data_IF_602427635642
#
_entry.id   IF_602427635642
#
_cell.length_a   1.000
_cell.length_b   1.000
_cell.length_c   1.000
_cell.angle_alpha   90.00
_cell.angle_beta   90.00
_cell.angle_gamma   90.00
#
_symmetry.space_group_name_H-M   'P 1'
#
loop_
_entity.id
_entity.type
_entity.pdbx_description
1 polymer ?
#
# COMPACT_ATOMS: atom_id res chain seq x y z
N UNK A 1 -21.39 27.68 -3.43
CA UNK A 1 -21.58 27.69 -2.44
C UNK A 1 -23.31 26.35 -2.59
N UNK A 2 -22.87 25.28 -1.41
CA UNK A 2 -24.17 24.02 -1.85
C UNK A 2 -25.19 24.89 -1.14
N UNK A 3 -26.61 24.63 -1.33
CA UNK A 3 -27.73 25.53 -0.69
C UNK A 3 -28.60 23.56 -0.49
N UNK A 4 -29.34 23.88 0.78
CA UNK A 4 -29.91 22.75 0.95
C UNK A 4 -30.87 22.86 2.48
N UNK A 5 -31.63 22.05 3.05
CA UNK A 5 -33.08 22.14 4.00
C UNK A 5 -32.39 21.86 5.75
N UNK A 6 -30.72 22.11 5.62
CA UNK A 6 -30.32 22.60 6.89
C UNK A 6 -29.19 21.42 7.53
N UNK A 7 -29.09 20.26 6.86
CA UNK A 7 -28.68 19.10 7.18
C UNK A 7 -27.46 19.69 7.76
N UNK A 8 -26.61 18.54 8.45
CA UNK A 8 -25.40 19.03 9.03
C UNK A 8 -25.02 19.97 9.49
N UNK A 9 -25.89 20.66 10.56
CA UNK A 9 -25.55 22.05 10.68
C UNK A 9 -25.81 23.10 10.10
N UNK A 10 -26.42 22.62 8.74
CA UNK A 10 -26.01 23.80 7.57
C UNK A 10 -24.67 23.41 7.01
N UNK A 11 -23.78 22.99 6.94
CA UNK A 11 -22.53 22.56 6.74
C UNK A 11 -22.69 21.65 5.21
N UNK A 12 -23.28 20.53 5.51
CA UNK A 12 -23.33 19.30 4.06
C UNK A 12 -24.88 19.56 4.05
N UNK A 13 -25.86 20.09 2.81
CA UNK A 13 -26.86 19.65 2.25
C UNK A 13 -26.71 18.49 2.01
N UNK A 14 -28.32 17.38 1.66
CA UNK A 14 -28.89 16.43 1.64
C UNK A 14 -28.75 15.74 2.52
N UNK A 15 -30.05 14.74 2.26
CA UNK A 15 -30.23 13.57 3.20
C UNK A 15 -29.47 12.56 3.66
N UNK A 16 -29.56 12.95 4.86
CA UNK A 16 -28.36 11.97 5.63
C UNK A 16 -28.35 10.43 5.26
N UNK A 17 -26.69 9.83 4.90
CA UNK A 17 -26.87 8.31 4.61
C UNK A 17 -27.32 7.87 5.66
N UNK A 18 -28.25 7.57 6.55
CA UNK A 18 -28.16 7.22 7.87
C UNK A 18 -27.73 5.49 8.15
N UNK A 19 -27.88 4.70 7.34
CA UNK A 19 -27.15 2.92 6.83
C UNK A 19 -24.91 3.57 6.91
N UNK A 20 -25.17 4.25 6.18
CA UNK A 20 -23.81 4.88 5.98
C UNK A 20 -22.91 5.33 7.43
N UNK A 21 -23.87 6.17 7.39
CA UNK A 21 -23.62 7.00 9.33
C UNK A 21 -23.50 5.45 10.62
N UNK A 22 -24.25 4.87 10.54
CA UNK A 22 -24.28 3.53 11.29
C UNK A 22 -23.06 2.89 11.24
N UNK A 23 -23.08 2.94 9.98
CA UNK A 23 -21.59 1.90 9.90
C UNK A 23 -20.42 2.11 10.07
N UNK A 24 -20.32 3.51 9.58
CA UNK A 24 -19.21 4.09 10.09
C UNK A 24 -19.02 4.45 11.64
N UNK A 25 -19.62 4.60 12.39
CA UNK A 25 -19.98 4.43 13.77
C UNK A 25 -19.42 3.18 14.32
N UNK A 26 -20.46 1.69 14.04
CA UNK A 26 -19.85 0.84 14.67
C UNK A 26 -18.30 0.29 14.32
N UNK A 27 -17.74 1.02 12.54
CA UNK A 27 -16.41 0.44 12.45
C UNK A 27 -15.64 1.38 13.22
N UNK A 28 -15.69 2.75 13.84
CA UNK A 28 -14.99 3.71 14.68
C UNK A 28 -15.16 3.06 16.45
N UNK A 29 -16.54 2.41 16.72
CA UNK A 29 -16.46 1.77 17.65
C UNK A 29 -15.61 0.57 17.64
N UNK A 30 -14.89 -0.24 16.82
CA UNK A 30 -14.51 -1.79 16.81
C UNK A 30 -13.09 -1.04 16.86
N UNK A 31 -12.78 -0.40 16.06
CA UNK A 31 -11.60 0.09 15.89
C UNK A 31 -10.85 1.06 17.11
N UNK A 32 -11.38 1.28 17.95
CA UNK A 32 -11.22 2.18 19.55
C UNK A 32 -10.87 0.93 19.99
N UNK A 33 -11.84 -0.29 20.41
CA UNK A 33 -12.03 -1.16 21.79
C UNK A 33 -10.20 -2.25 21.27
N UNK A 34 -9.93 -2.34 19.63
CA UNK A 34 -9.11 -3.15 19.25
C UNK A 34 -7.54 -2.55 18.69
N UNK A 35 -8.02 -0.70 18.97
CA UNK A 35 -6.37 -0.17 18.07
C UNK A 35 -5.07 -0.86 18.27
N UNK A 36 -4.67 -0.75 19.98
CA UNK A 36 -3.85 -1.53 20.44
C UNK A 36 -3.04 -3.15 19.90
N UNK A 37 -4.19 -3.93 19.95
CA UNK A 37 -4.00 -5.55 18.94
C UNK A 37 -4.31 -4.96 17.55
N UNK A 38 -4.61 -4.43 16.78
CA UNK A 38 -4.68 -3.87 15.52
C UNK A 38 -3.31 -3.35 14.86
N UNK A 39 -3.15 -2.34 15.63
CA UNK A 39 -1.79 -1.83 15.09
C UNK A 39 -0.67 -2.54 15.70
N UNK A 40 -0.46 -3.85 16.96
CA UNK A 40 0.68 -4.62 17.05
C UNK A 40 0.82 -5.64 15.87
N UNK A 41 -0.56 -6.41 15.62
CA UNK A 41 -0.74 -7.34 14.50
C UNK A 41 0.32 -6.51 13.56
N UNK A 42 -0.68 -5.58 12.75
CA UNK A 42 -0.19 -5.40 11.45
C UNK A 42 1.30 -4.94 11.00
N UNK A 43 1.78 -4.25 12.18
CA UNK A 43 2.99 -4.37 12.44
C UNK A 43 3.99 -5.28 12.29
N UNK A 44 3.78 -6.13 13.31
CA UNK A 44 4.28 -7.63 12.75
C UNK A 44 4.55 -8.07 11.42
N UNK A 45 3.49 -8.19 11.07
CA UNK A 45 2.93 -8.74 9.45
C UNK A 45 3.82 -7.32 8.59
N UNK A 46 3.60 -6.63 8.32
CA UNK A 46 4.47 -5.50 7.84
C UNK A 46 6.20 -5.52 8.23
N UNK A 47 6.55 -5.64 9.17
CA UNK A 47 7.56 -6.18 9.43
C UNK A 47 8.36 -8.00 8.45
N UNK A 48 7.53 -8.64 9.14
CA UNK A 48 7.53 -10.03 8.51
C UNK A 48 7.67 -9.67 6.75
N UNK A 49 6.96 -9.19 6.28
CA UNK A 49 7.06 -8.77 4.66
C UNK A 49 7.96 -8.06 4.13
N UNK A 50 8.83 -6.98 5.01
CA UNK A 50 10.06 -6.17 4.78
C UNK A 50 10.64 -7.46 4.34
N UNK A 51 11.06 -8.04 5.99
CA UNK A 51 12.03 -9.26 5.86
C UNK A 51 11.89 -9.84 5.11
N UNK A 52 11.11 -10.78 4.44
CA UNK A 52 10.34 -11.69 3.41
C UNK A 52 11.26 -11.27 2.08
N UNK A 53 10.86 -9.60 1.58
CA UNK A 53 11.00 -9.06 0.48
C UNK A 53 12.14 -8.48 0.33
N UNK A 54 13.41 -8.00 1.75
CA UNK A 54 14.85 -8.29 2.00
C UNK A 54 15.68 -9.54 1.50
N UNK A 55 15.26 -11.16 2.13
CA UNK A 55 15.33 -11.98 1.81
C UNK A 55 15.28 -12.33 0.56
N UNK A 56 14.71 -12.04 -0.44
CA UNK A 56 14.01 -12.84 -1.51
C UNK A 56 14.40 -11.72 -2.81
N UNK A 57 14.78 -10.69 -2.54
CA UNK A 57 15.37 -9.57 -3.50
C UNK A 57 16.92 -8.97 -3.17
N UNK A 58 17.47 -9.12 -2.47
CA UNK A 58 18.49 -8.80 -1.71
C UNK A 58 19.09 -7.36 -2.28
N UNK A 59 20.10 -7.46 -2.88
CA UNK A 59 20.57 -5.93 -3.18
C UNK A 59 19.43 -5.21 -4.25
N UNK A 60 18.31 -6.02 -5.00
CA UNK A 60 17.35 -5.55 -5.61
C UNK A 60 16.66 -4.80 -5.15
N UNK A 61 16.43 -5.03 -3.78
CA UNK A 61 14.88 -4.02 -3.15
C UNK A 61 15.65 -2.60 -2.84
N UNK A 62 14.81 -1.72 -2.25
CA UNK A 62 14.81 -0.38 -2.24
C UNK A 62 13.65 0.26 -0.89
N UNK A 63 13.64 0.11 0.52
CA UNK A 63 12.28 -0.16 0.88
C UNK A 63 12.03 1.57 1.08
N UNK A 64 11.17 2.19 0.45
CA UNK A 64 10.96 3.58 0.63
C UNK A 64 10.33 4.13 1.71
N UNK A 65 10.63 3.75 3.08
CA UNK A 65 9.74 4.23 4.12
C UNK A 65 10.33 4.19 5.41
N UNK A 66 11.80 3.13 5.29
CA UNK A 66 12.84 3.04 6.69
C UNK A 66 14.10 4.27 6.55
N UNK A 67 13.01 5.52 7.13
CA UNK A 67 13.86 6.26 7.35
C UNK A 67 14.31 6.48 8.44
N UNK A 68 16.02 6.80 9.09
CA UNK A 68 16.04 7.20 10.40
C UNK A 68 14.81 8.21 11.35
N UNK A 69 14.38 7.42 12.39
CA UNK A 69 13.53 8.68 13.23
C UNK A 69 12.40 8.62 12.70
N UNK A 70 12.00 8.06 11.68
CA UNK A 70 10.42 8.44 11.07
C UNK A 70 9.37 7.44 11.82
N UNK A 71 8.13 7.92 12.62
CA UNK A 71 7.15 7.44 12.45
C UNK A 71 6.49 6.59 11.09
N UNK A 72 5.63 5.51 11.66
CA UNK A 72 5.01 4.96 9.96
C UNK A 72 3.79 4.39 10.33
N UNK A 73 2.60 4.41 9.58
CA UNK A 73 1.86 3.57 9.71
C UNK A 73 2.01 2.10 9.53
N UNK A 74 1.67 1.24 11.09
CA UNK A 74 2.44 -0.19 10.97
C UNK A 74 1.73 -1.03 9.91
N UNK A 75 1.02 -0.43 8.58
CA UNK A 75 0.71 -1.56 7.95
C UNK A 75 0.76 -1.19 6.70
N UNK A 76 1.76 -0.47 6.03
CA UNK A 76 2.35 -0.07 5.05
C UNK A 76 3.28 -0.30 4.91
N UNK A 77 3.78 -0.59 3.96
CA UNK A 77 5.13 -1.25 3.28
C UNK A 77 5.27 -0.66 1.61
N UNK A 78 6.21 -0.11 1.45
CA UNK A 78 6.54 1.04 0.01
C UNK A 78 7.90 0.74 -0.33
N UNK A 79 7.98 0.06 -1.04
CA UNK A 79 9.30 -0.62 -1.64
C UNK A 79 9.27 -0.74 -3.25
N UNK A 80 10.54 -0.41 -3.58
CA UNK A 80 10.89 -0.51 -5.21
C UNK A 80 11.90 -2.03 -5.58
N UNK A 81 11.91 -2.70 -6.66
CA UNK A 81 12.61 -3.54 -7.05
C UNK A 81 13.55 -3.29 -7.95
N UNK A 82 14.72 -2.96 -7.77
CA UNK A 82 15.82 -2.62 -8.80
C UNK A 82 15.69 -3.21 -9.94
N UNK A 83 15.53 -2.74 -11.28
CA UNK A 83 15.80 -3.40 -12.75
C UNK A 83 15.44 -2.82 -13.62
N UNK A 84 16.06 -2.60 -15.08
CA UNK A 84 15.13 -2.47 -15.75
C UNK A 84 14.06 -2.49 -16.96
N UNK A 85 13.20 -3.48 -16.67
CA UNK A 85 11.99 -3.66 -16.75
C UNK A 85 11.24 -3.98 -15.63
N UNK A 86 11.49 -3.77 -14.48
CA UNK A 86 10.47 -3.77 -13.39
C UNK A 86 9.75 -2.35 -12.80
N UNK A 87 9.64 -1.84 -14.04
CA UNK A 87 8.39 -0.71 -13.42
C UNK A 87 7.20 -1.31 -12.64
N UNK A 88 7.10 -0.74 -11.42
CA UNK A 88 5.80 -1.22 -10.69
C UNK A 88 4.78 -1.80 -11.05
N UNK A 89 4.10 -1.06 -12.14
CA UNK A 89 3.04 -1.30 -12.78
C UNK A 89 3.06 -2.70 -13.71
N UNK A 90 4.22 -3.03 -14.39
CA UNK A 90 4.54 -4.10 -14.75
C UNK A 90 4.44 -5.26 -14.16
N UNK A 91 5.32 -5.05 -13.02
CA UNK A 91 5.41 -6.12 -11.63
C UNK A 91 3.91 -6.86 -11.42
N UNK A 92 3.09 -5.71 -10.88
CA UNK A 92 1.84 -5.59 -10.34
C UNK A 92 0.91 -6.56 -11.38
N UNK A 93 0.85 -6.19 -12.76
CA UNK A 93 0.56 -6.81 -14.11
C UNK A 93 0.55 -7.84 -14.16
N UNK A 94 1.77 -8.62 -13.71
CA UNK A 94 2.57 -9.99 -13.78
C UNK A 94 1.77 -10.46 -12.77
N UNK A 95 2.04 -10.08 -11.72
CA UNK A 95 0.96 -10.90 -10.27
C UNK A 95 -0.11 -11.60 -10.53
N UNK A 96 -0.35 -12.36 -9.95
CA UNK A 96 -1.77 -13.58 -10.19
C UNK A 96 -2.92 -13.52 -8.60
N UNK A 97 -2.06 -13.54 -7.64
CA UNK A 97 -2.57 -13.08 -6.34
C UNK A 97 -2.82 -12.38 -5.35
N UNK A 98 -2.01 -11.06 -6.03
CA UNK A 98 -1.72 -10.05 -4.91
C UNK A 98 -3.03 -9.01 -5.82
N UNK A 99 -3.23 -8.09 -4.69
CA UNK A 99 -4.08 -7.35 -5.18
C UNK A 99 -3.53 -6.02 -4.41
N UNK A 100 -3.17 -5.47 -5.15
CA UNK A 100 -2.07 -4.10 -4.44
C UNK A 100 -2.18 -2.93 -5.67
N UNK A 101 -1.62 -1.93 -5.44
CA UNK A 101 -1.57 -0.68 -5.90
C UNK A 101 0.05 -0.19 -6.28
N UNK A 102 -0.17 0.59 -7.28
CA UNK A 102 1.42 1.09 -8.01
C UNK A 102 1.78 2.28 -7.37
N UNK A 103 0.92 3.21 -7.04
CA UNK A 103 1.35 4.85 -6.43
C UNK A 103 0.45 5.22 -5.51
N UNK A 104 0.58 6.37 -5.62
CA UNK A 104 -0.37 7.62 -4.62
C UNK A 104 -2.00 7.96 -4.80
N UNK A 105 -2.06 7.08 -6.30
CA UNK A 105 -3.55 7.34 -6.98
C UNK A 105 -3.84 6.41 -7.60
N UNK A 106 -4.98 5.85 -7.57
CA UNK A 106 -5.94 4.62 -8.23
C UNK A 106 -6.21 5.54 -9.24
N UNK A 107 -6.17 5.55 -10.36
CA UNK A 107 -6.16 6.00 -11.87
C UNK A 107 -5.28 7.37 -11.84
N UNK A 108 -3.92 7.38 -12.39
CA UNK A 108 -3.56 8.47 -13.34
C UNK A 108 -3.09 7.54 -14.10
N UNK A 109 -4.33 7.68 -15.36
CA UNK A 109 -3.74 6.92 -16.94
C UNK A 109 -2.47 8.08 -17.57
N UNK A 110 -2.04 8.97 -16.71
CA UNK A 110 -1.25 9.58 -17.04
C UNK A 110 0.47 8.99 -16.54
N UNK A 111 0.63 7.88 -17.82
CA UNK A 111 1.76 7.07 -18.13
C UNK A 111 3.12 6.83 -16.92
N UNK A 112 4.24 6.64 -17.17
CA UNK A 112 5.47 5.99 -16.55
C UNK A 112 6.09 7.12 -15.30
N UNK A 113 5.16 8.39 -14.96
CA UNK A 113 5.26 9.49 -13.74
C UNK A 113 5.64 8.48 -12.88
N UNK A 114 7.15 9.04 -12.08
CA UNK A 114 6.92 8.26 -10.55
C UNK A 114 6.58 9.20 -9.62
N UNK A 115 5.90 8.66 -8.53
CA UNK A 115 5.32 9.05 -7.58
C UNK A 115 6.31 10.66 -6.90
N UNK A 116 5.32 11.30 -6.98
CA UNK A 116 5.73 13.06 -6.31
C UNK A 116 6.16 13.11 -5.06
N UNK A 117 5.22 11.91 -4.20
CA UNK A 117 5.86 11.84 -2.89
C UNK A 117 7.00 11.55 -2.73
N UNK A 118 7.03 10.37 -3.24
CA UNK A 118 8.78 9.68 -3.43
C UNK A 118 9.53 10.56 -3.98
N UNK A 119 10.05 11.32 -5.02
CA UNK A 119 10.52 12.22 -5.80
C UNK A 119 11.07 13.37 -4.63
N UNK A 120 9.38 14.26 -3.34
CA UNK A 120 9.98 14.61 -2.56
C UNK A 120 10.47 13.85 -1.71
N UNK A 121 10.53 12.67 -1.38
CA UNK A 121 11.52 12.35 -0.25
C UNK A 121 12.80 11.64 -0.26
N UNK A 122 13.52 12.19 -1.61
CA UNK A 122 14.66 12.17 -2.11
C UNK A 122 14.84 10.97 -2.88
N UNK A 123 13.57 10.14 -2.73
CA UNK A 123 14.37 8.92 -3.80
C UNK A 123 14.31 9.47 -5.34
N UNK A 124 15.65 8.44 -5.77
CA UNK A 124 15.55 9.08 -7.75
C UNK A 124 14.65 7.85 -8.02
N UNK A 125 14.20 9.07 -9.76
CA UNK A 125 13.38 8.53 -10.18
C UNK A 125 13.29 7.61 -11.24
N UNK A 126 14.18 6.82 -11.25
CA UNK A 126 14.62 5.51 -11.56
C UNK A 126 14.07 4.75 -10.57
N UNK A 127 14.35 4.97 -9.04
CA UNK A 127 13.74 3.84 -8.14
C UNK A 127 11.90 4.17 -7.46
N UNK A 128 11.74 5.60 -8.53
CA UNK A 128 10.65 5.75 -7.60
C UNK A 128 9.41 4.97 -8.72
N UNK A 129 10.00 5.03 -10.03
CA UNK A 129 9.49 4.00 -11.38
C UNK A 129 9.10 3.17 -11.02
N UNK A 130 9.55 2.07 -9.80
CA UNK A 130 9.73 1.06 -9.86
C UNK A 130 9.30 0.36 -8.44
N UNK A 131 8.37 1.44 -7.84
CA UNK A 131 7.62 1.42 -6.62
C UNK A 131 6.52 0.72 -6.66
N UNK A 132 6.00 -0.43 -5.64
CA UNK A 132 5.13 -0.72 -5.39
C UNK A 132 4.63 -0.80 -3.87
N UNK A 133 3.06 -0.62 -3.59
CA UNK A 133 2.85 -0.30 -2.39
C UNK A 133 1.76 -1.40 -1.74
N UNK A 134 2.56 -2.35 -0.99
CA UNK A 134 1.48 -3.41 0.03
C UNK A 134 0.90 -2.69 0.93
N UNK A 135 -0.39 -3.09 1.65
CA UNK A 135 -1.08 -2.99 3.07
C UNK A 135 -1.76 -3.86 3.27
N UNK A 136 -1.31 -4.00 4.75
CA UNK A 136 -1.59 -5.50 5.63
C UNK A 136 -3.02 -4.84 6.00
N UNK A 137 -3.47 -6.12 6.45
CA UNK A 137 -4.66 -5.74 7.63
C UNK A 137 -5.07 -6.01 8.36
N UNK A 138 -5.53 -5.94 9.88
CA UNK A 138 -6.05 -6.55 11.11
C UNK A 138 -6.24 -8.09 10.71
N UNK A 139 -6.58 -8.93 9.82
CA UNK A 139 -6.54 -10.27 9.20
C UNK A 139 -5.78 -10.73 8.09
N UNK A 140 -4.60 -10.24 7.73
CA UNK A 140 -3.52 -10.41 6.84
C UNK A 140 -2.68 -11.75 7.69
N UNK A 141 -2.32 -12.80 7.47
CA UNK A 141 -1.57 -13.72 7.45
C UNK A 141 -0.65 -13.87 6.95
N UNK A 142 0.48 -14.36 7.97
CA UNK A 142 1.93 -14.39 7.50
C UNK A 142 2.21 -15.29 6.42
N UNK A 143 1.19 -16.37 6.26
CA UNK A 143 0.65 -17.51 4.95
C UNK A 143 0.55 -16.74 3.67
N UNK A 144 -0.65 -15.64 3.88
CA UNK A 144 -0.73 -15.08 2.42
C UNK A 144 0.63 -14.12 2.30
N UNK A 145 1.28 -13.45 3.06
CA UNK A 145 2.47 -12.92 2.59
C UNK A 145 3.48 -13.66 2.19
N UNK A 146 3.67 -14.83 2.36
CA UNK A 146 4.34 -16.02 1.49
C UNK A 146 4.15 -15.95 0.12
N UNK A 147 2.67 -16.25 0.05
CA UNK A 147 2.55 -16.64 -0.84
C UNK A 147 2.15 -15.32 -1.88
N UNK A 148 1.93 -13.78 -1.56
CA UNK A 148 2.59 -12.71 -2.06
C UNK A 148 4.37 -12.70 -2.74
N UNK A 149 4.75 -12.97 -1.83
CA UNK A 149 6.45 -12.65 -1.64
C UNK A 149 6.38 -13.73 -3.22
N UNK A 150 6.36 -14.77 -3.05
CA UNK A 150 6.63 -15.84 -4.15
C UNK A 150 6.05 -15.50 -5.04
N UNK A 151 4.64 -14.88 -5.33
CA UNK A 151 3.90 -14.17 -6.80
C UNK A 151 4.80 -12.66 -7.90
N UNK A 152 5.23 -12.04 -6.40
CA UNK A 152 6.21 -11.35 -6.82
C UNK A 152 7.33 -11.51 -7.33
N UNK A 153 8.52 -12.51 -6.93
CA UNK A 153 9.60 -13.48 -7.48
C UNK A 153 9.26 -14.21 -8.37
N UNK A 154 8.12 -14.35 -8.96
CA UNK A 154 7.56 -14.91 -10.20
C UNK A 154 7.24 -14.14 -11.38
N UNK A 155 6.73 -12.48 -10.75
CA UNK A 155 6.21 -11.57 -11.76
C UNK A 155 7.63 -11.23 -12.20
N UNK A 156 8.84 -11.09 -11.16
CA UNK A 156 10.13 -10.54 -11.59
C UNK A 156 10.48 -11.33 -12.49
N UNK A 157 10.71 -12.48 -12.57
CA UNK A 157 11.05 -13.54 -12.87
C UNK A 157 10.89 -13.11 -14.55
N UNK A 158 9.50 -13.48 -14.70
CA UNK A 158 8.93 -13.47 -16.07
C UNK A 158 9.08 -11.87 -17.11
N UNK A 159 9.20 -11.30 -15.99
CA UNK A 159 10.03 -9.68 -16.48
C UNK A 159 11.44 -9.71 -16.75
N UNK A 160 11.94 -10.37 -16.04
CA UNK A 160 13.53 -10.62 -16.77
C UNK A 160 14.13 -11.85 -17.64
N UNK A 161 12.71 -12.40 -18.29
CA UNK A 161 12.99 -13.64 -18.98
C UNK A 161 13.75 -14.60 -18.79
N UNK A 162 13.41 -14.82 -17.02
CA UNK A 162 14.15 -15.98 -16.76
C UNK A 162 12.91 -16.98 -16.49
N UNK A 163 11.95 -17.03 -16.78
CA UNK A 163 10.61 -18.30 -16.86
C UNK A 163 10.20 -18.62 -17.90
#
# INVERSE_FOLDING_TARGET
MLFGGGQERGFRPGTENTPMIAGLGKAAELVTENCEAYEAHMRAVRDYLEARLVAEFDKKIHLNSQFPGTERLPNTCNFSIQGPQLQGRLVLAQCRTLLASVGAACHSDQGDRPSPVLLSCGIPADVARNALRLSVGRSTTLAEVDLVVQDLKQAVARLEGQA
#
